data_IF_220788239788
#
_entry.id   IF_220788239788
#
_cell.length_a   1.000
_cell.length_b   1.000
_cell.length_c   1.000
_cell.angle_alpha   90.00
_cell.angle_beta   90.00
_cell.angle_gamma   90.00
#
_symmetry.space_group_name_H-M   'P 1'
#
loop_
_entity.id
_entity.type
_entity.pdbx_description
1 polymer ?
#
# COMPACT_ATOMS: atom_id res chain seq x y z
N UNK A 1 53.59 -10.57 41.92
CA UNK A 1 52.90 -10.76 41.35
C UNK A 1 51.28 -11.67 41.88
N UNK A 2 50.59 -10.95 42.38
CA UNK A 2 49.12 -11.66 42.62
C UNK A 2 48.34 -12.46 41.35
N UNK A 3 48.09 -13.61 41.46
CA UNK A 3 47.28 -14.00 40.42
C UNK A 3 46.00 -13.49 41.40
N UNK A 4 44.73 -12.65 40.50
CA UNK A 4 43.66 -12.90 40.61
C UNK A 4 42.88 -14.58 40.06
N UNK A 5 42.39 -15.01 41.24
CA UNK A 5 41.46 -15.86 40.45
C UNK A 5 40.61 -15.92 40.17
N UNK A 6 40.01 -15.83 38.46
CA UNK A 6 38.92 -15.32 38.02
C UNK A 6 37.96 -16.32 38.38
N UNK A 7 37.13 -16.32 38.71
CA UNK A 7 35.72 -17.47 38.75
C UNK A 7 35.36 -17.33 37.60
N UNK A 8 35.62 -18.45 36.67
CA UNK A 8 34.35 -18.55 35.68
C UNK A 8 33.55 -19.13 35.80
N UNK A 9 32.38 -18.13 36.48
CA UNK A 9 30.94 -18.45 36.80
C UNK A 9 30.50 -18.98 35.59
N UNK A 10 30.23 -20.31 35.44
CA UNK A 10 29.48 -20.85 34.04
C UNK A 10 28.12 -20.56 33.43
N UNK A 11 27.16 -20.52 32.56
CA UNK A 11 26.06 -20.34 32.72
C UNK A 11 25.36 -21.88 32.86
N UNK A 12 24.42 -21.30 33.54
CA UNK A 12 23.42 -23.03 33.71
C UNK A 12 22.79 -23.62 32.74
N UNK A 13 22.69 -24.66 32.55
CA UNK A 13 22.09 -24.71 31.58
C UNK A 13 20.63 -24.16 31.75
N UNK A 14 19.99 -24.38 32.85
CA UNK A 14 18.52 -24.23 32.77
C UNK A 14 18.33 -22.36 32.81
N UNK A 15 19.68 -21.85 33.05
CA UNK A 15 19.10 -20.35 32.70
C UNK A 15 19.28 -20.28 31.33
N UNK A 16 19.91 -20.48 30.38
CA UNK A 16 19.93 -20.80 28.56
C UNK A 16 17.82 -21.30 28.35
N UNK A 17 18.13 -22.60 29.21
CA UNK A 17 16.54 -23.07 28.99
C UNK A 17 15.16 -21.95 28.79
N UNK A 18 15.36 -21.37 29.85
CA UNK A 18 13.65 -20.23 30.40
C UNK A 18 14.73 -19.14 29.46
N UNK A 19 15.29 -18.85 29.12
CA UNK A 19 15.70 -17.53 28.82
C UNK A 19 15.31 -17.55 26.63
N UNK A 20 15.63 -18.89 26.75
CA UNK A 20 15.10 -19.72 25.37
C UNK A 20 13.66 -19.61 24.76
N UNK A 21 12.47 -20.16 26.04
CA UNK A 21 11.78 -20.21 26.15
C UNK A 21 11.16 -18.94 25.94
N UNK A 22 11.56 -18.20 27.33
CA UNK A 22 10.73 -16.67 26.91
C UNK A 22 10.95 -15.42 25.70
N UNK A 23 12.11 -16.24 24.89
CA UNK A 23 11.81 -15.11 23.27
C UNK A 23 11.25 -15.83 22.60
N UNK A 24 11.14 -17.32 22.50
CA UNK A 24 10.51 -17.98 21.32
C UNK A 24 8.66 -17.83 21.68
N UNK A 25 7.90 -17.51 22.73
CA UNK A 25 6.76 -17.22 23.12
C UNK A 25 6.62 -15.85 23.02
N UNK A 26 7.55 -15.05 22.99
CA UNK A 26 7.78 -13.50 22.29
C UNK A 26 7.76 -13.18 21.08
N UNK A 27 8.34 -13.62 20.54
CA UNK A 27 8.72 -14.25 18.92
C UNK A 27 7.69 -14.36 17.94
N UNK A 28 6.63 -15.49 18.73
CA UNK A 28 5.45 -16.21 17.79
C UNK A 28 4.42 -14.84 17.74
N UNK A 29 4.24 -13.67 19.13
CA UNK A 29 3.13 -13.01 19.12
C UNK A 29 3.29 -11.62 18.07
N UNK A 30 4.47 -11.33 18.17
CA UNK A 30 5.43 -10.49 17.43
C UNK A 30 4.93 -10.45 15.97
N UNK A 31 5.79 -11.55 15.55
CA UNK A 31 5.14 -12.49 14.18
C UNK A 31 3.56 -12.23 13.52
N UNK A 32 2.83 -12.92 14.06
CA UNK A 32 1.41 -12.70 13.99
C UNK A 32 1.00 -11.30 13.58
N UNK A 33 1.12 -10.45 14.97
CA UNK A 33 0.67 -9.61 14.67
C UNK A 33 1.46 -8.22 13.42
N UNK A 34 2.37 -8.78 13.06
CA UNK A 34 3.34 -8.07 11.96
C UNK A 34 2.83 -8.05 10.99
N UNK A 35 2.13 -9.30 10.87
CA UNK A 35 1.92 -9.70 9.45
C UNK A 35 0.34 -8.85 8.76
N UNK A 36 -0.05 -8.46 10.07
CA UNK A 36 -1.53 -7.63 9.80
C UNK A 36 -1.51 -6.39 9.76
N UNK A 37 -0.63 -5.60 10.54
CA UNK A 37 -0.31 -4.03 10.63
C UNK A 37 0.80 -4.20 9.39
N UNK A 38 1.26 -4.80 8.41
CA UNK A 38 2.24 -4.90 7.34
C UNK A 38 1.27 -4.39 5.83
N UNK A 39 -0.06 -5.57 6.15
CA UNK A 39 -1.12 -5.78 5.07
C UNK A 39 -1.64 -4.37 4.97
N UNK A 40 -2.33 -3.46 6.42
CA UNK A 40 -3.09 -2.56 6.50
C UNK A 40 -2.17 -1.38 6.04
N UNK A 41 -0.60 -1.50 6.44
CA UNK A 41 0.36 -0.04 5.81
C UNK A 41 0.27 -0.18 4.16
N UNK A 42 0.42 -0.98 3.71
CA UNK A 42 0.27 -1.37 2.16
C UNK A 42 -0.93 -1.37 1.52
N UNK A 43 -2.31 -1.52 2.21
CA UNK A 43 -3.64 -1.14 2.15
C UNK A 43 -3.39 0.71 2.02
N UNK A 44 -2.95 1.04 3.04
CA UNK A 44 -3.06 2.37 3.12
C UNK A 44 -2.09 3.48 1.77
N UNK A 45 -1.30 2.76 1.64
CA UNK A 45 -0.28 3.10 0.24
C UNK A 45 -1.14 3.08 -1.04
N UNK A 46 -2.17 2.17 -1.09
CA UNK A 46 -3.09 1.88 -2.49
C UNK A 46 -3.95 3.07 -2.39
N UNK A 47 -4.58 3.45 -1.26
CA UNK A 47 -5.59 4.63 -1.07
C UNK A 47 -4.42 5.94 -0.89
N UNK A 48 -3.50 5.89 -0.84
CA UNK A 48 -2.71 7.32 -1.22
C UNK A 48 -2.75 7.45 -2.11
N UNK A 49 -2.20 6.32 -3.37
CA UNK A 49 -1.71 6.89 -4.56
C UNK A 49 -2.87 7.00 -5.33
N UNK A 50 -4.90 6.44 -4.81
CA UNK A 50 -5.42 6.57 -5.62
C UNK A 50 -6.27 8.01 -5.60
N UNK A 51 -5.87 8.39 -4.34
CA UNK A 51 -6.00 10.40 -4.08
C UNK A 51 -5.23 10.95 -4.80
N UNK A 52 -3.77 10.44 -4.66
CA UNK A 52 -2.93 11.14 -5.93
C UNK A 52 -3.27 11.35 -6.91
N UNK A 53 -3.70 9.92 -8.08
CA UNK A 53 -4.38 10.07 -8.99
C UNK A 53 -5.61 10.60 -9.43
N UNK A 54 -6.13 10.96 -8.15
CA UNK A 54 -7.74 11.62 -8.63
C UNK A 54 -7.40 13.31 -8.75
N UNK A 55 -6.53 13.70 -7.66
CA UNK A 55 -6.14 15.22 -7.45
C UNK A 55 -5.13 15.17 -9.36
N UNK A 56 -4.63 14.46 -9.62
CA UNK A 56 -3.66 14.30 -11.16
C UNK A 56 -4.91 14.36 -12.44
N UNK A 57 -5.64 13.55 -11.87
CA UNK A 57 -6.81 13.53 -12.69
C UNK A 57 -7.75 15.00 -13.52
N UNK A 58 -7.78 15.57 -11.72
CA UNK A 58 -8.71 16.54 -12.18
C UNK A 58 -7.73 17.61 -12.76
N UNK A 59 -6.55 17.59 -12.25
CA UNK A 59 -5.14 18.81 -12.67
C UNK A 59 -5.26 18.79 -14.81
N UNK A 60 -5.15 16.87 -14.94
CA UNK A 60 -4.91 16.96 -16.40
C UNK A 60 -6.12 17.62 -17.08
N UNK A 61 -7.48 17.16 -17.00
CA UNK A 61 -8.40 17.30 -17.42
C UNK A 61 -8.90 19.27 -17.88
N UNK A 62 -8.19 19.89 -16.45
CA UNK A 62 -8.50 20.96 -16.24
C UNK A 62 -7.32 21.76 -17.62
N UNK A 63 -5.79 20.98 -17.97
CA UNK A 63 -5.13 21.56 -18.70
C UNK A 63 -5.86 21.25 -20.06
N UNK A 64 -6.06 19.55 -20.62
CA UNK A 64 -6.70 19.10 -21.31
C UNK A 64 -7.76 20.42 -22.11
N UNK A 65 -8.92 21.02 -21.15
CA UNK A 65 -9.54 21.69 -21.60
C UNK A 65 -9.07 23.15 -22.06
N UNK A 66 -8.49 23.36 -21.56
CA UNK A 66 -7.30 25.00 -21.79
C UNK A 66 -6.74 24.14 -23.40
N UNK A 67 -6.12 23.39 -23.72
CA UNK A 67 -5.26 23.48 -24.57
C UNK A 67 -6.24 23.17 -26.17
N UNK A 68 -7.37 22.19 -25.80
CA UNK A 68 -8.26 21.64 -26.98
C UNK A 68 -9.88 22.11 -26.74
N UNK A 69 -10.30 22.73 -25.86
CA UNK A 69 -11.47 22.92 -25.93
C UNK A 69 -12.44 22.26 -25.14
N UNK A 70 -11.93 20.93 -24.69
CA UNK A 70 -12.36 20.07 -24.24
C UNK A 70 -12.05 19.10 -23.18
N UNK A 71 -12.39 18.76 -22.15
CA UNK A 71 -11.93 18.25 -20.88
C UNK A 71 -11.88 16.56 -21.32
N UNK A 72 -10.82 15.84 -21.19
CA UNK A 72 -10.40 14.38 -21.17
C UNK A 72 -9.55 14.09 -20.18
N UNK A 73 -10.01 13.21 -19.44
CA UNK A 73 -9.14 12.50 -18.29
C UNK A 73 -8.08 11.19 -19.47
N UNK A 74 -7.19 11.12 -18.01
CA UNK A 74 -5.83 10.34 -19.02
C UNK A 74 -6.45 8.81 -18.90
N UNK A 75 -6.04 8.02 -19.79
CA UNK A 75 -6.37 6.70 -19.98
C UNK A 75 -5.32 5.72 -19.36
N UNK A 76 -3.89 6.57 -19.06
CA UNK A 76 -2.44 5.54 -18.89
C UNK A 76 -2.60 6.86 -17.59
N UNK A 77 -1.18 6.06 -16.88
CA UNK A 77 -0.60 6.33 -15.53
C UNK A 77 0.42 7.36 -15.97
N UNK A 78 1.42 7.00 -16.75
CA UNK A 78 2.25 7.42 -17.51
C UNK A 78 1.96 9.53 -17.74
N UNK A 79 0.87 9.32 -18.26
CA UNK A 79 0.13 10.75 -18.43
C UNK A 79 0.14 11.37 -17.71
N UNK A 80 0.03 11.22 -16.37
CA UNK A 80 -0.36 12.00 -15.24
C UNK A 80 0.58 12.52 -14.39
N UNK A 81 2.13 12.10 -14.65
CA UNK A 81 3.11 12.47 -13.96
C UNK A 81 3.02 12.04 -12.57
N UNK A 82 2.46 10.96 -12.20
CA UNK A 82 2.22 10.29 -10.85
C UNK A 82 2.84 9.42 -10.28
N UNK A 83 4.26 9.62 -9.34
CA UNK A 83 5.15 8.41 -8.81
C UNK A 83 4.07 7.65 -7.86
N UNK A 84 4.11 6.17 -7.71
CA UNK A 84 3.36 5.69 -7.23
C UNK A 84 4.31 4.93 -6.16
N UNK A 85 3.89 4.06 -5.03
CA UNK A 85 4.17 3.80 -3.97
C UNK A 85 5.50 2.27 -4.54
N UNK A 86 6.01 2.20 -3.81
CA UNK A 86 6.79 0.88 -4.07
C UNK A 86 5.64 -0.56 -3.84
N UNK A 87 5.22 -1.30 -5.36
CA UNK A 87 5.17 -1.86 -5.32
C UNK A 87 3.57 -1.88 -5.42
N UNK A 88 2.50 -1.19 -5.34
CA UNK A 88 1.65 -0.62 -6.30
C UNK A 88 1.71 -0.87 -7.41
N UNK A 89 0.65 -1.44 -7.95
CA UNK A 89 0.67 -1.43 -9.61
C UNK A 89 -0.99 -0.74 -9.57
N UNK A 90 -1.12 0.00 -10.81
CA UNK A 90 -2.29 0.51 -10.90
C UNK A 90 -2.39 0.77 -12.55
N UNK A 91 -3.82 0.21 -12.67
CA UNK A 91 -4.68 -0.05 -13.95
C UNK A 91 -5.63 1.48 -13.83
N UNK A 92 -5.49 1.98 -15.54
CA UNK A 92 -6.79 2.97 -15.55
C UNK A 92 -7.51 2.99 -16.87
N UNK A 93 -8.72 3.60 -17.20
CA UNK A 93 -9.41 3.99 -18.12
C UNK A 93 -10.05 5.48 -18.30
N UNK A 94 -9.65 6.16 -19.17
CA UNK A 94 -10.10 7.54 -18.74
C UNK A 94 -11.25 7.75 -20.63
N UNK A 95 -11.48 8.49 -20.21
CA UNK A 95 -12.53 9.33 -22.04
C UNK A 95 -12.67 11.07 -21.31
N UNK A 96 -13.80 11.16 -22.15
CA UNK A 96 -14.34 12.41 -21.72
C UNK A 96 -15.41 12.73 -20.71
N UNK A 97 -15.97 11.29 -20.53
CA UNK A 97 -17.46 10.88 -19.86
C UNK A 97 -16.93 10.43 -18.45
N UNK A 98 -15.44 10.24 -18.09
CA UNK A 98 -15.14 9.82 -16.73
C UNK A 98 -13.38 9.44 -16.90
N UNK A 99 -13.04 9.08 -15.65
CA UNK A 99 -12.14 7.66 -15.43
C UNK A 99 -12.54 6.66 -13.99
N UNK A 100 -11.42 5.65 -14.53
CA UNK A 100 -11.73 5.02 -13.50
C UNK A 100 -9.90 4.23 -13.63
N UNK A 101 -9.83 4.35 -12.06
CA UNK A 101 -8.32 3.23 -11.59
C UNK A 101 -8.48 2.24 -10.33
N UNK A 102 -7.83 1.06 -10.46
CA UNK A 102 -7.35 0.24 -9.86
C UNK A 102 -5.97 0.24 -9.01
N UNK A 103 -6.11 0.34 -8.01
CA UNK A 103 -4.86 0.05 -7.32
C UNK A 103 -4.79 -1.46 -6.93
N UNK A 104 -3.47 -2.07 -7.36
CA UNK A 104 -2.98 -3.67 -6.43
C UNK A 104 -1.71 -3.34 -5.69
N UNK A 105 -1.94 -4.60 -4.71
CA UNK A 105 -0.02 -4.42 -3.91
C UNK A 105 0.60 -5.94 -4.36
N UNK A 106 1.67 -5.41 -4.52
CA UNK A 106 2.62 -6.93 -4.98
C UNK A 106 2.55 -7.66 -3.22
N UNK A 107 2.69 -7.54 -2.44
CA UNK A 107 2.47 -7.93 -1.16
C UNK A 107 1.52 -8.49 -0.46
N UNK A 108 0.14 -8.31 -0.95
CA UNK A 108 -1.27 -8.40 -0.89
C UNK A 108 -1.99 -8.54 -1.93
N UNK A 109 -2.04 -9.69 -2.57
CA UNK A 109 -2.77 -10.57 -3.32
C UNK A 109 -3.97 -10.40 -3.00
N UNK A 110 -4.85 -10.35 -3.98
CA UNK A 110 -6.34 -10.57 -3.53
C UNK A 110 -7.35 -8.89 -3.24
N UNK A 111 -6.46 -8.09 -2.61
CA UNK A 111 -6.63 -6.99 -2.13
C UNK A 111 -6.70 -6.25 -3.01
N UNK A 112 -7.76 -5.38 -3.56
CA UNK A 112 -8.01 -4.46 -4.31
C UNK A 112 -8.64 -3.07 -4.24
N UNK A 113 -8.11 -2.34 -4.48
CA UNK A 113 -8.60 -0.60 -4.23
C UNK A 113 -9.09 -0.20 -5.80
N UNK A 114 -10.42 0.68 -5.55
CA UNK A 114 -10.86 1.38 -7.14
C UNK A 114 -11.55 2.56 -7.15
N UNK A 115 -11.66 3.17 -7.62
CA UNK A 115 -12.15 4.79 -7.45
C UNK A 115 -12.88 5.16 -9.09
N UNK A 116 -13.95 5.39 -9.29
CA UNK A 116 -13.92 6.16 -10.95
C UNK A 116 -15.15 7.56 -10.20
N UNK A 117 -14.98 8.16 -11.39
CA UNK A 117 -15.87 9.08 -12.08
C UNK A 117 -16.17 9.43 -12.84
N UNK A 118 -17.26 9.45 -13.40
CA UNK A 118 -18.36 9.73 -14.61
C UNK A 118 -19.16 8.83 -15.17
N UNK A 119 -19.24 8.07 -16.32
CA UNK A 119 -20.45 7.25 -16.63
C UNK A 119 -19.15 6.12 -17.15
N UNK A 120 -17.93 5.98 -17.18
CA UNK A 120 -16.53 4.87 -17.52
C UNK A 120 -17.23 3.52 -16.52
N UNK A 121 -16.89 2.65 -17.17
CA UNK A 121 -16.80 1.39 -16.99
C UNK A 121 -16.11 1.22 -15.96
N UNK A 122 -16.54 1.74 -14.20
CA UNK A 122 -15.80 1.25 -12.97
C UNK A 122 -15.36 -0.49 -12.89
N UNK A 123 -13.80 -0.02 -12.10
CA UNK A 123 -13.10 -0.82 -12.09
C UNK A 123 -13.42 -1.71 -10.57
N UNK A 124 -14.33 -3.33 -10.63
CA UNK A 124 -14.28 -3.93 -9.16
C UNK A 124 -13.30 -3.21 -7.77
N UNK A 125 -13.32 -3.18 -6.54
CA UNK A 125 -15.36 -3.33 -6.38
C UNK A 125 -15.33 -1.52 -6.30
N UNK A 126 -15.26 -0.79 -6.88
CA UNK A 126 -15.90 0.66 -7.04
C UNK A 126 -17.27 0.31 -7.22
N UNK A 127 -18.41 0.61 -5.97
CA UNK A 127 -19.69 0.79 -7.26
C UNK A 127 -20.60 2.34 -6.73
N UNK A 128 -19.38 3.28 -5.66
CA UNK A 128 -20.14 4.32 -5.98
C UNK A 128 -19.29 5.15 -6.36
N UNK A 129 -19.62 6.59 -7.41
CA UNK A 129 -19.04 7.44 -8.04
C UNK A 129 -18.08 8.42 -6.58
N UNK A 130 -16.93 8.49 -6.94
CA UNK A 130 -15.76 9.33 -6.36
C UNK A 130 -15.64 8.46 -4.39
N UNK A 131 -15.96 7.76 -4.51
CA UNK A 131 -15.26 6.86 -3.40
C UNK A 131 -14.77 5.71 -3.56
N UNK A 132 -13.60 5.77 -2.80
CA UNK A 132 -12.41 4.48 -2.75
C UNK A 132 -13.11 3.38 -2.04
N UNK A 133 -13.32 2.24 -2.64
CA UNK A 133 -13.67 0.99 -2.55
C UNK A 133 -12.71 -0.03 -2.77
N UNK A 134 -12.47 -1.05 -1.22
CA UNK A 134 -11.62 -1.84 -1.48
C UNK A 134 -12.15 -3.67 -0.78
N UNK A 135 -11.53 -4.45 -1.12
CA UNK A 135 -12.02 -5.87 -0.95
C UNK A 135 -11.02 -5.62 0.26
#
# INVERSE_FOLDING_TARGET
>A
MRATCRRDSGFTLVEMLVVLTMISILSVIATVTLGDSARKAYKASMLSDLRNVQTAQEAYVEQTFTETGTGTYASEITVLSVTLSNGVAMQMRGDSDGWSARATHQRVSGVRCAIFRGTIAAFPPATAEGRIDCD
#
